data_IF_445715218681
#
_entry.id   IF_445715218681
#
_cell.length_a   1.000
_cell.length_b   1.000
_cell.length_c   1.000
_cell.angle_alpha   90.00
_cell.angle_beta   90.00
_cell.angle_gamma   90.00
#
_symmetry.space_group_name_H-M   'P 1'
#
loop_
_entity.id
_entity.type
_entity.pdbx_description
1 polymer ?
#
# COMPACT_ATOMS: atom_id res chain seq x y z
N UNK A 1 70.48 25.09 -43.36
CA UNK A 1 69.77 26.44 -42.42
C UNK A 1 68.34 26.22 -41.77
N UNK A 2 68.32 25.56 -40.76
CA UNK A 2 66.59 25.89 -40.08
C UNK A 2 65.74 27.03 -40.48
N UNK A 3 65.19 26.88 -40.82
CA UNK A 3 63.91 28.46 -41.19
C UNK A 3 63.65 28.58 -39.38
N UNK A 4 63.94 29.23 -39.25
CA UNK A 4 63.83 30.08 -37.59
C UNK A 4 62.47 31.05 -37.76
N UNK A 5 61.89 31.46 -38.75
CA UNK A 5 60.70 32.47 -38.84
C UNK A 5 59.23 31.06 -38.43
N UNK A 6 59.54 30.21 -39.59
CA UNK A 6 58.47 29.43 -39.24
C UNK A 6 58.24 28.39 -38.12
N UNK A 7 59.44 28.03 -37.30
CA UNK A 7 59.06 27.22 -36.11
C UNK A 7 58.75 27.98 -34.99
N UNK A 8 59.08 29.19 -35.19
CA UNK A 8 58.54 30.48 -34.17
C UNK A 8 56.86 30.74 -34.12
N UNK A 9 56.32 30.98 -35.32
CA UNK A 9 55.23 30.91 -35.72
C UNK A 9 54.07 30.15 -35.16
N UNK A 10 54.84 28.49 -35.66
CA UNK A 10 53.96 27.67 -35.24
C UNK A 10 54.03 26.91 -33.58
N UNK A 11 54.81 27.53 -32.40
CA UNK A 11 54.86 27.45 -31.57
C UNK A 11 53.96 28.75 -30.45
N UNK A 12 54.12 29.77 -30.84
CA UNK A 12 53.36 30.83 -30.72
C UNK A 12 52.01 30.07 -30.95
N UNK A 13 51.28 29.81 -31.95
CA UNK A 13 50.25 29.37 -32.20
C UNK A 13 49.80 28.05 -31.12
N UNK A 14 50.73 27.09 -30.78
CA UNK A 14 50.26 25.95 -29.98
C UNK A 14 49.64 26.32 -29.22
N UNK A 15 51.02 27.06 -28.43
CA UNK A 15 50.86 27.76 -27.04
C UNK A 15 49.14 28.45 -27.19
N UNK A 16 48.68 30.12 -27.86
CA UNK A 16 47.92 30.15 -27.71
C UNK A 16 46.33 29.41 -27.84
N UNK A 17 46.49 28.27 -28.59
CA UNK A 17 45.26 27.23 -28.93
C UNK A 17 45.39 26.03 -27.74
N UNK A 18 46.55 25.87 -27.16
CA UNK A 18 46.78 24.95 -25.87
C UNK A 18 45.68 25.44 -24.49
N UNK A 19 46.39 27.13 -24.79
CA UNK A 19 45.87 27.93 -23.26
C UNK A 19 44.12 28.13 -23.49
N UNK A 20 43.68 27.96 -24.80
CA UNK A 20 42.22 28.53 -25.07
C UNK A 20 41.32 27.16 -25.21
N UNK A 21 42.27 25.88 -25.16
CA UNK A 21 41.39 24.61 -24.67
C UNK A 21 41.58 24.20 -23.42
N UNK A 22 42.43 24.89 -23.04
CA UNK A 22 42.37 24.40 -21.39
C UNK A 22 41.40 24.96 -20.42
N UNK A 23 41.06 26.47 -20.97
CA UNK A 23 40.00 27.89 -20.31
C UNK A 23 39.04 27.21 -21.00
N UNK A 24 38.65 27.36 -21.83
CA UNK A 24 37.48 25.92 -22.32
C UNK A 24 37.04 24.77 -21.80
N UNK A 25 37.47 23.64 -21.39
CA UNK A 25 37.88 22.63 -20.54
C UNK A 25 37.76 23.05 -19.22
N UNK A 26 38.34 24.11 -18.72
CA UNK A 26 37.91 24.38 -17.35
C UNK A 26 36.91 25.20 -16.97
N UNK A 27 36.55 25.80 -18.01
CA UNK A 27 34.79 26.45 -18.30
C UNK A 27 34.01 25.53 -18.42
N UNK A 28 34.18 24.51 -18.93
CA UNK A 28 33.02 23.03 -19.07
C UNK A 28 33.14 22.51 -17.85
N UNK A 29 33.94 21.90 -17.37
CA UNK A 29 34.54 21.23 -16.44
C UNK A 29 33.47 22.31 -14.84
N UNK A 30 33.82 23.67 -15.09
CA UNK A 30 32.98 24.28 -13.81
C UNK A 30 31.54 24.73 -14.08
N UNK A 31 31.12 24.30 -15.25
CA UNK A 31 29.95 24.11 -16.12
C UNK A 31 29.13 23.18 -15.03
N UNK A 32 30.00 22.04 -15.83
CA UNK A 32 29.21 20.25 -15.13
C UNK A 32 29.46 20.28 -13.90
N UNK A 33 30.66 21.15 -12.92
CA UNK A 33 30.24 20.74 -11.66
C UNK A 33 29.13 21.41 -10.50
N UNK A 34 28.77 23.15 -11.35
CA UNK A 34 27.17 23.70 -11.05
C UNK A 34 26.86 22.85 -11.27
N UNK A 35 26.47 22.73 -12.11
CA UNK A 35 25.20 21.52 -12.80
C UNK A 35 24.56 20.40 -11.60
N UNK A 36 26.06 19.70 -11.98
CA UNK A 36 25.67 18.28 -10.75
C UNK A 36 25.74 18.77 -9.16
N UNK A 37 26.48 19.92 -8.57
CA UNK A 37 26.12 20.45 -7.30
C UNK A 37 24.40 20.79 -7.08
N UNK A 38 23.81 21.59 -7.93
CA UNK A 38 22.75 22.13 -8.20
C UNK A 38 21.61 20.70 -8.24
N UNK A 39 21.94 19.29 -9.22
CA UNK A 39 21.06 18.47 -8.78
C UNK A 39 21.06 17.53 -7.66
N UNK A 40 22.20 17.97 -7.29
CA UNK A 40 22.77 17.11 -5.91
C UNK A 40 22.02 17.87 -4.68
N UNK A 41 21.71 19.04 -4.54
CA UNK A 41 20.93 19.79 -3.49
C UNK A 41 19.74 19.99 -4.16
N UNK A 42 19.00 19.68 -5.03
CA UNK A 42 17.70 19.46 -5.08
C UNK A 42 17.27 18.04 -4.83
N UNK A 43 18.09 16.72 -4.99
CA UNK A 43 17.67 15.29 -4.64
C UNK A 43 17.84 15.19 -3.08
N UNK A 44 19.06 15.96 -2.50
CA UNK A 44 19.13 16.53 -0.86
C UNK A 44 17.34 16.69 -0.38
N UNK A 45 16.88 18.27 -1.06
CA UNK A 45 15.89 18.53 -0.42
C UNK A 45 14.38 17.95 -0.66
N UNK A 46 14.52 16.67 -1.65
CA UNK A 46 13.34 15.88 -2.03
C UNK A 46 13.74 14.92 -1.01
N UNK A 47 15.15 13.97 -0.47
CA UNK A 47 14.94 13.27 0.30
C UNK A 47 14.73 13.82 1.97
N UNK A 48 14.91 15.11 1.89
CA UNK A 48 14.55 15.34 3.33
C UNK A 48 13.38 15.54 3.37
N UNK A 49 12.10 16.08 2.32
CA UNK A 49 10.95 16.07 2.49
C UNK A 49 10.08 14.83 2.44
N UNK A 50 11.01 14.12 1.88
CA UNK A 50 10.35 12.80 1.39
C UNK A 50 10.23 12.36 3.31
N UNK A 51 11.59 12.07 3.88
CA UNK A 51 12.00 11.65 5.23
C UNK A 51 10.85 12.42 6.29
N UNK A 52 10.36 13.59 5.93
CA UNK A 52 9.86 14.61 7.04
C UNK A 52 8.31 14.27 6.35
N UNK A 53 7.37 13.87 5.37
CA UNK A 53 6.18 13.16 5.05
C UNK A 53 6.31 11.65 5.62
N UNK A 54 7.39 11.01 5.75
CA UNK A 54 7.81 9.97 5.98
C UNK A 54 7.37 9.70 7.31
N UNK A 55 7.83 10.40 8.45
CA UNK A 55 8.11 10.90 9.64
C UNK A 55 6.54 11.69 10.08
N UNK A 56 5.55 12.64 9.79
CA UNK A 56 4.33 13.09 9.70
C UNK A 56 3.55 12.32 9.71
N UNK A 57 3.69 11.44 8.59
CA UNK A 57 2.77 10.11 8.18
C UNK A 57 3.00 9.35 9.64
N UNK A 58 4.00 8.48 9.53
CA UNK A 58 4.43 7.72 10.81
C UNK A 58 4.34 8.50 12.03
N UNK A 59 4.32 9.83 12.75
CA UNK A 59 3.07 10.31 13.55
C UNK A 59 2.05 9.98 14.42
N UNK A 60 1.44 8.83 14.01
CA UNK A 60 0.11 8.34 14.03
C UNK A 60 -0.81 9.89 13.67
N UNK A 61 -1.36 8.98 12.23
CA UNK A 61 -2.78 9.33 12.24
C UNK A 61 -3.75 8.84 13.23
N UNK A 62 -3.97 9.93 14.28
CA UNK A 62 -4.85 10.02 15.43
C UNK A 62 -6.53 10.48 15.12
N UNK A 63 -7.41 8.86 14.37
CA UNK A 63 -8.27 9.37 14.38
C UNK A 63 -9.01 8.91 15.93
N UNK A 64 -9.86 9.26 16.51
CA UNK A 64 -10.48 9.04 17.40
C UNK A 64 -9.75 7.82 18.22
N UNK A 65 -8.62 8.05 19.70
CA UNK A 65 -8.21 7.82 20.19
C UNK A 65 -7.58 6.27 19.54
N UNK A 66 -7.40 5.78 18.74
CA UNK A 66 -6.57 4.76 18.40
C UNK A 66 -5.12 5.29 17.33
N UNK A 67 -4.44 4.56 17.65
CA UNK A 67 -3.13 4.70 16.99
C UNK A 67 -3.13 3.80 15.74
N UNK A 68 -2.62 4.67 14.43
CA UNK A 68 -2.55 3.56 13.53
C UNK A 68 -0.79 3.93 12.63
N UNK A 69 -0.39 2.53 12.54
CA UNK A 69 0.82 2.36 11.71
C UNK A 69 0.83 2.44 10.52
N UNK A 70 1.44 3.25 9.34
CA UNK A 70 1.30 3.32 7.68
C UNK A 70 2.34 2.30 7.79
N UNK A 71 2.10 1.42 6.46
CA UNK A 71 2.81 0.62 6.13
C UNK A 71 2.60 0.66 4.84
N UNK A 72 4.06 0.44 3.66
CA UNK A 72 3.82 0.34 2.09
C UNK A 72 3.98 -0.90 1.94
N UNK A 73 2.46 -1.36 1.19
CA UNK A 73 2.73 -2.67 0.16
C UNK A 73 4.06 -2.52 -0.84
N UNK A 74 4.54 -3.74 -0.16
CA UNK A 74 5.69 -4.50 -0.88
C UNK A 74 5.77 -5.18 -1.71
N UNK A 75 4.47 -6.25 -1.79
CA UNK A 75 4.25 -7.30 -2.81
C UNK A 75 2.46 -7.64 -2.21
N UNK A 76 1.92 -7.89 -3.48
CA UNK A 76 0.58 -8.42 -3.41
C UNK A 76 0.04 -9.94 -4.41
N UNK A 77 -0.03 -11.00 -3.76
CA UNK A 77 -0.46 -11.84 -4.04
C UNK A 77 -1.96 -12.35 -3.77
N UNK A 78 -2.40 -13.05 -5.64
CA UNK A 78 -4.00 -12.72 -5.31
C UNK A 78 -4.39 -14.53 -6.46
N UNK A 79 -3.54 -15.69 -5.72
CA UNK A 79 -4.29 -16.95 -6.40
C UNK A 79 -5.46 -17.09 -6.12
N UNK A 80 -6.14 -17.88 -6.72
CA UNK A 80 -7.60 -18.24 -6.47
C UNK A 80 -7.70 -18.80 -4.79
N UNK A 81 -6.79 -19.37 -4.25
CA UNK A 81 -6.70 -20.25 -3.15
C UNK A 81 -6.18 -19.46 -1.86
N UNK A 82 -5.55 -18.72 -2.58
CA UNK A 82 -4.63 -17.85 -1.67
C UNK A 82 -4.65 -16.35 -1.56
N UNK A 83 -4.65 -15.21 -0.95
CA UNK A 83 -4.78 -14.06 -1.27
C UNK A 83 -4.47 -13.45 -0.16
N UNK A 84 -3.29 -12.79 -0.34
CA UNK A 84 -2.33 -12.03 0.65
C UNK A 84 -1.57 -10.85 0.18
N UNK A 85 -0.98 -10.08 1.06
CA UNK A 85 -0.24 -8.79 0.89
C UNK A 85 1.36 -8.68 1.82
N UNK A 86 1.94 -8.24 1.22
CA UNK A 86 3.33 -8.88 2.06
C UNK A 86 3.41 -6.66 2.71
N UNK A 87 3.89 -6.13 3.37
CA UNK A 87 3.97 -4.88 3.85
C UNK A 87 5.30 -4.99 4.51
N UNK A 88 5.95 -3.10 4.43
CA UNK A 88 7.49 -3.25 4.93
C UNK A 88 8.06 -2.55 6.07
N UNK A 89 6.86 -3.23 6.83
CA UNK A 89 6.86 -2.55 8.57
C UNK A 89 6.65 -4.33 9.20
N UNK A 90 8.09 -4.68 9.80
CA UNK A 90 7.41 -5.38 11.06
C UNK A 90 7.68 -5.49 12.87
N UNK A 91 8.12 -6.45 12.94
CA UNK A 91 8.70 -6.02 14.78
C UNK A 91 9.13 -5.06 15.00
N UNK A 92 10.16 -4.85 14.32
CA UNK A 92 10.67 -3.61 14.55
C UNK A 92 10.00 -2.21 14.46
N UNK A 93 8.98 -2.23 13.70
CA UNK A 93 7.85 -1.49 13.83
C UNK A 93 6.82 -1.92 15.06
N UNK A 94 7.14 -2.34 15.78
CA UNK A 94 5.73 -2.85 16.35
C UNK A 94 4.58 -3.42 16.28
N UNK A 95 5.11 -4.28 14.44
CA UNK A 95 3.47 -4.88 14.22
C UNK A 95 3.62 -6.66 14.92
N UNK A 96 2.55 -6.85 15.35
CA UNK A 96 2.12 -7.97 15.51
C UNK A 96 1.07 -8.83 15.14
N UNK A 97 0.93 -10.49 15.26
CA UNK A 97 0.45 -11.09 14.40
C UNK A 97 -1.57 -10.82 15.10
N UNK A 98 -2.27 -10.95 13.95
CA UNK A 98 -3.54 -10.36 14.86
C UNK A 98 -3.84 -9.12 14.62
N UNK A 99 -2.83 -8.05 14.10
CA UNK A 99 -3.23 -6.79 14.14
C UNK A 99 -4.32 -6.63 12.73
N UNK A 100 -5.24 -5.66 12.71
CA UNK A 100 -6.17 -5.52 11.07
C UNK A 100 -5.23 -4.36 10.07
N UNK A 101 -5.15 -4.68 8.80
CA UNK A 101 -4.69 -3.74 7.87
C UNK A 101 -6.01 -3.07 7.33
N UNK A 102 -6.00 -2.10 7.50
CA UNK A 102 -7.68 -1.36 6.59
C UNK A 102 -6.59 0.06 5.70
N UNK A 103 -7.59 -0.38 4.61
CA UNK A 103 -7.09 0.67 3.70
C UNK A 103 -8.16 2.06 3.22
N UNK A 104 -8.36 2.44 2.55
CA UNK A 104 -8.85 4.11 2.05
C UNK A 104 -10.48 3.68 2.27
N UNK A 105 -10.95 2.73 1.84
CA UNK A 105 -12.46 1.92 1.72
C UNK A 105 -12.97 0.84 2.39
N UNK A 106 -11.92 0.20 3.45
CA UNK A 106 -12.57 -0.47 4.66
C UNK A 106 -11.18 -1.29 4.88
N UNK A 107 -11.90 -2.38 5.63
CA UNK A 107 -10.35 -3.77 5.96
C UNK A 107 -9.90 -3.97 4.83
N UNK A 108 -8.58 -4.19 4.51
CA UNK A 108 -8.30 -4.91 3.39
C UNK A 108 -7.69 -6.58 4.57
N UNK A 109 -7.83 -6.58 5.21
CA UNK A 109 -6.90 -8.03 5.81
C UNK A 109 -6.82 -8.01 7.38
N UNK A 110 -5.76 -8.73 7.75
CA UNK A 110 -5.17 -9.31 9.04
C UNK A 110 -4.19 -9.74 8.86
N UNK A 111 -3.15 -9.34 9.65
CA UNK A 111 -1.85 -9.85 9.95
C UNK A 111 -1.47 -11.10 10.44
N UNK A 112 -1.42 -11.50 9.32
CA UNK A 112 -0.71 -13.41 9.97
C UNK A 112 0.00 -13.78 10.05
N UNK A 113 1.73 -13.23 9.68
CA UNK A 113 3.00 -13.37 10.09
C UNK A 113 3.70 -11.89 9.94
N UNK A 114 4.52 -12.20 11.22
CA UNK A 114 5.72 -11.20 11.55
C UNK A 114 6.82 -11.42 11.68
N UNK A 115 8.21 -10.82 10.17
CA UNK A 115 9.04 -10.77 10.44
C UNK A 115 9.51 -9.44 11.20
N UNK A 116 10.97 -8.99 11.50
CA UNK A 116 11.83 -8.16 11.84
C UNK A 116 11.59 -6.86 10.78
N UNK A 117 11.44 -6.77 9.36
CA UNK A 117 11.31 -5.96 8.29
C UNK A 117 10.17 -6.01 7.51
N UNK A 118 9.28 -7.04 7.73
CA UNK A 118 8.48 -7.52 6.99
C UNK A 118 6.97 -7.95 8.03
N UNK A 119 5.64 -7.69 7.33
CA UNK A 119 4.66 -8.53 7.51
C UNK A 119 3.93 -9.40 6.36
N UNK A 120 2.87 -9.99 6.70
CA UNK A 120 2.03 -11.00 5.57
C UNK A 120 0.43 -10.58 6.15
N UNK A 121 0.13 -9.93 5.06
CA UNK A 121 -1.49 -9.65 5.98
C UNK A 121 -2.01 -10.65 4.54
N UNK A 122 -3.16 -11.40 5.45
CA UNK A 122 -4.07 -12.41 4.58
C UNK A 122 -5.38 -11.41 4.20
N UNK A 123 -5.83 -11.56 3.28
CA UNK A 123 -6.55 -10.46 2.57
C UNK A 123 -8.43 -11.21 3.03
N UNK A 124 -9.11 -10.09 3.18
CA UNK A 124 -10.57 -10.41 3.62
C UNK A 124 -11.28 -11.44 2.21
N UNK A 125 -10.45 -11.07 1.12
CA UNK A 125 -10.87 -11.85 0.11
C UNK A 125 -10.60 -13.45 0.18
N UNK A 126 -9.74 -13.64 0.85
CA UNK A 126 -9.11 -14.46 0.79
C UNK A 126 -10.36 -16.28 1.47
N UNK A 127 -10.12 -17.42 0.45
CA UNK A 127 -11.65 -18.48 1.06
C UNK A 127 -11.26 -18.50 2.48
N UNK A 128 -9.57 -18.62 3.26
CA UNK A 128 -9.53 -19.22 4.25
C UNK A 128 -10.03 -18.06 5.57
N UNK A 129 -10.27 -16.95 5.53
CA UNK A 129 -10.31 -15.62 6.03
C UNK A 129 -11.76 -15.26 6.37
N UNK A 130 -12.03 -15.37 7.67
CA UNK A 130 -13.29 -15.18 8.06
C UNK A 130 -14.03 -14.29 9.07
N UNK A 131 -15.09 -13.41 8.69
CA UNK A 131 -14.74 -11.78 9.09
C UNK A 131 -16.24 -12.07 9.75
N UNK A 132 -16.04 -11.65 10.93
CA UNK A 132 -17.60 -11.42 11.70
C UNK A 132 -18.23 -9.95 11.15
N UNK A 133 -19.47 -9.95 10.50
CA UNK A 133 -20.16 -9.10 9.76
C UNK A 133 -21.56 -8.39 10.29
N UNK A 134 -22.20 -7.12 10.15
CA UNK A 134 -23.39 -6.88 10.33
C UNK A 134 -23.83 -6.09 9.41
N UNK A 135 -25.17 -6.38 8.50
CA UNK A 135 -25.80 -5.07 7.61
C UNK A 135 -25.90 -3.74 8.31
N UNK A 136 -25.60 -2.90 7.34
CA UNK A 136 -25.69 -1.76 7.69
C UNK A 136 -27.41 -1.02 8.34
N UNK A 137 -27.68 -1.55 7.31
CA UNK A 137 -29.44 -1.05 7.45
C UNK A 137 -30.24 -1.54 8.48
N UNK A 138 -30.21 -2.74 9.23
CA UNK A 138 -30.80 -3.30 9.86
C UNK A 138 -30.02 -4.15 10.96
N UNK A 139 -28.62 -4.26 10.87
CA UNK A 139 -28.03 -5.03 11.97
C UNK A 139 -27.89 -6.75 11.83
N UNK A 140 -28.47 -7.07 10.83
CA UNK A 140 -28.36 -8.65 10.92
C UNK A 140 -26.76 -8.88 10.94
N UNK A 141 -26.44 -9.76 11.69
CA UNK A 141 -25.35 -10.66 11.49
C UNK A 141 -25.11 -12.13 11.11
N UNK A 142 -23.66 -12.35 10.33
CA UNK A 142 -23.17 -12.90 9.68
C UNK A 142 -21.31 -13.15 9.84
N UNK A 143 -21.02 -14.45 9.06
CA UNK A 143 -19.91 -14.20 9.04
C UNK A 143 -19.18 -14.14 7.32
N UNK A 144 -18.53 -13.19 7.11
CA UNK A 144 -17.80 -13.06 5.71
C UNK A 144 -16.64 -14.01 5.14
N UNK A 145 -16.46 -14.56 4.23
CA UNK A 145 -15.23 -15.12 3.24
C UNK A 145 -15.23 -15.23 2.42
N UNK A 146 -13.89 -14.75 1.40
CA UNK A 146 -13.84 -14.73 0.32
C UNK A 146 -14.17 -16.14 -0.30
N UNK A 147 -14.38 -15.70 -2.04
CA UNK A 147 -14.52 -16.64 -3.01
C UNK A 147 -13.49 -17.54 -3.63
N UNK A 148 -13.27 -18.86 -3.60
CA UNK A 148 -11.88 -19.26 -3.92
C UNK A 148 -12.20 -18.73 -5.46
N UNK A 149 -12.26 -17.69 -6.11
CA UNK A 149 -12.33 -17.07 -7.71
C UNK A 149 -11.24 -16.06 -7.73
N UNK A 150 -10.76 -15.84 -9.07
CA UNK A 150 -10.23 -14.49 -9.50
C UNK A 150 -10.70 -13.31 -9.38
N UNK A 151 -11.87 -13.34 -9.25
CA UNK A 151 -13.42 -11.79 -9.16
C UNK A 151 -13.05 -11.67 -7.62
N UNK A 152 -12.13 -12.01 -6.68
CA UNK A 152 -12.50 -11.31 -5.51
C UNK A 152 -13.67 -11.27 -4.69
N UNK A 153 -14.69 -11.65 -5.12
CA UNK A 153 -15.67 -11.86 -4.33
C UNK A 153 -15.94 -12.00 -3.28
N UNK A 154 -16.76 -11.72 -2.06
CA UNK A 154 -16.79 -12.72 -0.62
C UNK A 154 -18.24 -12.87 -0.63
N UNK A 155 -18.87 -14.13 0.46
CA UNK A 155 -19.75 -14.75 1.03
C UNK A 155 -20.01 -14.40 1.89
N UNK A 156 -21.46 -14.10 2.33
CA UNK A 156 -21.88 -13.81 3.81
C UNK A 156 -22.63 -15.31 4.20
N UNK A 157 -22.26 -16.07 5.15
CA UNK A 157 -22.82 -17.20 5.60
C UNK A 157 -23.68 -17.10 6.98
N UNK A 158 -24.53 -17.82 7.58
CA UNK A 158 -25.10 -17.50 8.96
C UNK A 158 -26.41 -16.86 9.33
N UNK A 159 -27.11 -16.51 7.92
CA UNK A 159 -28.16 -15.66 8.10
C UNK A 159 -29.33 -16.42 7.51
N UNK A 160 -30.40 -16.48 8.33
CA UNK A 160 -31.56 -17.13 8.23
C UNK A 160 -32.35 -16.50 7.44
N UNK A 161 -33.26 -17.81 6.65
CA UNK A 161 -34.26 -17.49 5.24
C UNK A 161 -35.26 -16.99 5.98
N UNK A 162 -35.42 -15.55 5.52
CA UNK A 162 -36.33 -14.49 5.97
C UNK A 162 -35.61 -13.64 6.94
N UNK A 163 -34.32 -13.19 6.98
CA UNK A 163 -33.47 -11.92 7.61
C UNK A 163 -33.91 -11.18 6.25
N UNK A 164 -34.43 -9.56 6.47
CA UNK A 164 -34.60 -8.65 5.39
C UNK A 164 -33.02 -8.18 4.87
N UNK A 165 -32.63 -8.88 3.45
CA UNK A 165 -31.19 -8.83 3.00
C UNK A 165 -31.79 -8.02 1.54
N UNK A 166 -31.23 -7.04 1.50
CA UNK A 166 -31.62 -6.17 -0.31
C UNK A 166 -30.67 -6.12 -0.86
N UNK A 167 -30.70 -5.85 -2.43
CA UNK A 167 -29.26 -5.96 -3.33
C UNK A 167 -28.64 -4.62 -2.90
N UNK A 168 -27.84 -4.34 -2.25
CA UNK A 168 -26.68 -2.97 -2.69
C UNK A 168 -26.88 -2.50 -1.14
N UNK A 169 -27.60 -3.47 -0.28
CA UNK A 169 -26.75 -3.65 1.55
C UNK A 169 -25.68 -3.17 1.32
N UNK A 170 -24.68 -2.60 2.42
CA UNK A 170 -23.84 -2.90 2.97
C UNK A 170 -23.38 -3.28 4.04
N UNK A 171 -22.56 -4.63 4.15
CA UNK A 171 -21.91 -5.22 5.49
C UNK A 171 -20.43 -4.23 6.09
N UNK A 172 -20.63 -4.12 7.27
CA UNK A 172 -19.84 -3.93 7.65
C UNK A 172 -18.89 -4.79 8.94
N UNK A 173 -17.66 -4.80 9.52
CA UNK A 173 -16.88 -5.75 10.14
C UNK A 173 -18.12 -5.10 11.77
N UNK A 174 -17.85 -6.25 12.54
CA UNK A 174 -18.59 -6.64 13.94
C UNK A 174 -17.36 -6.75 14.61
N UNK A 175 -17.56 -6.05 16.21
CA UNK A 175 -16.57 -6.34 17.28
C UNK A 175 -17.04 -7.59 17.73
N UNK A 176 -17.51 -8.77 16.74
CA UNK A 176 -17.59 -10.30 17.68
C UNK A 176 -16.41 -10.85 17.67
N UNK A 177 -15.66 -10.97 18.65
CA UNK A 177 -14.23 -11.84 18.48
C UNK A 177 -13.62 -10.99 18.86
N UNK A 178 -13.42 -9.77 19.11
CA UNK A 178 -12.12 -9.09 19.27
C UNK A 178 -11.17 -8.97 18.17
N UNK A 179 -11.17 -9.59 16.94
CA UNK A 179 -10.42 -9.71 15.71
C UNK A 179 -10.61 -8.62 14.46
N UNK A 180 -11.71 -7.54 14.54
CA UNK A 180 -11.95 -7.20 13.87
C UNK A 180 -12.49 -5.28 14.15
N UNK A 181 -11.98 -4.81 13.60
CA UNK A 181 -12.37 -3.25 14.77
C UNK A 181 -13.86 -3.12 14.24
N UNK A 182 -14.82 -2.55 14.70
CA UNK A 182 -16.12 -2.72 13.92
C UNK A 182 -16.30 -0.99 13.13
N UNK A 183 -17.15 -1.58 12.50
CA UNK A 183 -18.33 -0.08 11.82
C UNK A 183 -17.25 0.46 10.45
N UNK A 184 -16.11 -0.77 9.70
CA UNK A 184 -15.24 -0.66 8.55
C UNK A 184 -16.96 -1.39 7.63
N UNK A 185 -16.78 -0.57 6.58
CA UNK A 185 -17.27 -1.41 5.43
C UNK A 185 -16.31 -2.78 4.82
N UNK A 186 -16.97 -3.60 4.85
CA UNK A 186 -16.60 -4.89 3.86
C UNK A 186 -16.52 -5.30 2.33
N UNK A 187 -18.00 -5.25 1.90
CA UNK A 187 -18.67 -5.34 0.62
C UNK A 187 -20.27 -4.93 0.59
N UNK A 188 -20.74 -4.92 -0.68
CA UNK A 188 -22.25 -4.28 -0.90
C UNK A 188 -22.74 -5.77 -1.30
N UNK A 189 -23.87 -6.11 -1.46
CA UNK A 189 -24.34 -6.78 -1.33
C UNK A 189 -25.14 -7.05 -3.27
N UNK A 190 -24.50 -8.01 -3.88
CA UNK A 190 -24.72 -7.88 -5.10
C UNK A 190 -25.46 -9.34 -5.86
N UNK A 191 -25.94 -10.18 -4.78
CA UNK A 191 -26.86 -11.08 -5.22
C UNK A 191 -27.01 -11.85 -3.97
N UNK A 192 -28.07 -12.29 -3.34
CA UNK A 192 -29.03 -12.78 -2.26
C UNK A 192 -30.24 -14.07 -2.93
N UNK A 193 -29.53 -14.90 -2.31
CA UNK A 193 -30.31 -16.81 -3.01
C UNK A 193 -30.51 -17.29 -1.69
N UNK A 194 -31.74 -17.80 -1.75
CA UNK A 194 -32.57 -18.99 -0.91
C UNK A 194 -32.34 -20.64 -1.74
N UNK A 195 -31.53 -21.12 -0.96
CA UNK A 195 -31.72 -22.40 -1.52
C UNK A 195 -32.78 -23.61 -0.83
N UNK A 196 -33.68 -24.01 -1.62
CA UNK A 196 -34.53 -25.01 -0.84
C UNK A 196 -34.03 -25.91 0.06
N UNK A 197 -33.25 -26.34 0.03
CA UNK A 197 -32.27 -27.66 0.80
C UNK A 197 -31.01 -26.27 1.67
N UNK A 198 -31.18 -25.16 1.86
CA UNK A 198 -29.38 -25.07 2.65
C UNK A 198 -30.16 -23.78 4.15
N UNK A 199 -29.94 -24.13 5.10
CA UNK A 199 -30.32 -23.35 6.62
C UNK A 199 -30.01 -21.82 6.66
N UNK A 200 -29.45 -21.25 5.75
CA UNK A 200 -29.10 -20.26 5.67
C UNK A 200 -29.10 -19.52 4.23
N UNK A 201 -28.68 -18.28 4.08
CA UNK A 201 -29.21 -17.22 2.49
C UNK A 201 -27.93 -17.32 2.06
N UNK A 202 -27.83 -17.37 1.05
CA UNK A 202 -26.04 -17.54 0.32
C UNK A 202 -26.18 -15.35 -0.23
N UNK A 203 -25.38 -15.43 0.08
CA UNK A 203 -25.44 -13.84 -0.24
C UNK A 203 -23.89 -13.85 -0.66
N UNK A 204 -23.80 -12.87 -2.02
CA UNK A 204 -22.64 -12.54 -2.26
C UNK A 204 -22.19 -10.81 -2.26
N UNK A 205 -20.90 -10.33 -1.57
CA UNK A 205 -20.49 -9.24 -1.51
C UNK A 205 -19.97 -8.90 -2.68
N UNK A 206 -19.94 -7.80 -3.55
CA UNK A 206 -18.23 -6.85 -3.60
C UNK A 206 -17.30 -6.27 -3.03
N UNK A 207 -16.62 -6.81 -2.75
CA UNK A 207 -15.58 -5.97 -1.70
C UNK A 207 -15.57 -4.41 -2.03
N UNK A 208 -15.89 -3.14 -1.36
CA UNK A 208 -15.33 -2.12 -1.20
C UNK A 208 -13.75 -1.97 -1.37
N UNK A 209 -13.03 -1.87 -0.73
CA UNK A 209 -11.85 -2.17 -0.97
C UNK A 209 -11.09 -3.22 -2.07
N UNK A 210 -10.92 -2.43 -3.29
CA UNK A 210 -9.72 -2.83 -4.28
C UNK A 210 -8.73 -2.91 -4.01
N UNK A 211 -7.69 -4.35 -4.03
CA UNK A 211 -6.32 -4.48 -3.46
C UNK A 211 -5.49 -3.77 -4.76
N UNK A 212 -5.66 -4.05 -5.73
CA UNK A 212 -5.15 -3.70 -7.08
C UNK A 212 -4.17 -2.43 -6.89
N UNK A 213 -4.53 -1.54 -6.37
CA UNK A 213 -4.59 0.17 -7.11
C UNK A 213 -4.17 0.44 -5.13
N UNK A 214 -3.59 -0.17 -4.36
CA UNK A 214 -3.09 -0.08 -3.00
C UNK A 214 -1.88 0.44 -3.15
N UNK A 215 -1.03 1.03 -2.44
CA UNK A 215 0.27 1.66 -2.23
C UNK A 215 0.84 1.40 -0.61
N UNK A 216 -0.47 1.82 -0.01
CA UNK A 216 -0.12 2.04 1.73
C UNK A 216 -1.76 1.19 2.31
N UNK A 217 -1.02 0.93 3.54
CA UNK A 217 -2.55 0.66 4.22
C UNK A 217 -1.83 1.17 5.58
N UNK A 218 -3.45 1.14 6.37
CA UNK A 218 -2.85 1.59 8.28
C UNK A 218 -3.18 0.38 8.68
N UNK A 219 -2.19 0.14 9.50
CA UNK A 219 -2.44 -1.28 10.99
C UNK A 219 -2.78 -0.15 12.10
N UNK A 220 -4.08 -0.61 12.54
CA UNK A 220 -4.73 -0.51 13.57
C UNK A 220 -3.84 -1.28 14.96
N UNK A 221 -3.83 -0.87 15.79
CA UNK A 221 -3.13 -1.57 17.40
C UNK A 221 -4.38 -2.27 17.62
N UNK A 222 -3.69 -3.69 18.12
CA UNK A 222 -4.46 -4.52 19.31
C UNK A 222 -4.92 -3.69 20.20
N UNK A 223 -6.35 -3.64 20.86
CA UNK A 223 -6.32 -3.54 22.16
C UNK A 223 -6.32 -4.51 22.80
#
# INVERSE_FOLDING_TARGET
MVNLPAALHTWINEQGTSKEILLNQNKQLTNELIELKTKLQIHNALLLENKKLTKLLGASYSIKSQKFKMARISSISQSRLKKQIIINKGSDNGLKVGQVALGTKGIVGQITQVTPLYSTVLMVTDPTQHVPVKNERNGVRGISKGLASKKGKLIVNFIEPGADIELGDIFLSSNIGSKFPQGYPLGKVIHVETHKNEPFLHIQLMPTQDSKQMEFVLIGDSN
#
